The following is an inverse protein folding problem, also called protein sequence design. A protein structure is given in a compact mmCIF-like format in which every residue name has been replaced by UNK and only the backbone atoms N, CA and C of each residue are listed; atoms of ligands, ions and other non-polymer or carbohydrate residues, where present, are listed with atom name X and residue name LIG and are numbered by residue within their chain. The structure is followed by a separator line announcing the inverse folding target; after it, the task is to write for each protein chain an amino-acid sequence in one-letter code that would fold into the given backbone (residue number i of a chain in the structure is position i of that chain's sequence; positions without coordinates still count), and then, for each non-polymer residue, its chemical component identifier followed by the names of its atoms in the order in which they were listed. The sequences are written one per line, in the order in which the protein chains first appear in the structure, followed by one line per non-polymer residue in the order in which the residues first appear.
data_IF_198442047760
#
_entry.id   IF_198442047760
#
_cell.length_a   1.000
_cell.length_b   1.000
_cell.length_c   1.000
_cell.angle_alpha   90.00
_cell.angle_beta   90.00
_cell.angle_gamma   90.00
#
_symmetry.space_group_name_H-M   'P 1'
#
loop_
_entity.id
_entity.type
_entity.pdbx_description
1 polymer ?
#
# COMPACT_ATOMS: atom_id res chain seq x y z
N UNK A 1 -4.57 10.27 29.45
CA UNK A 1 -4.96 10.26 28.10
C UNK A 1 -4.27 10.40 26.75
N UNK A 2 -2.86 10.99 26.88
CA UNK A 2 -1.77 11.26 25.81
C UNK A 2 -1.08 9.91 25.29
N UNK A 3 -0.72 9.10 26.48
CA UNK A 3 -0.17 7.74 26.36
C UNK A 3 -1.31 7.04 25.82
N UNK A 4 -2.27 6.54 26.82
CA UNK A 4 -3.37 5.76 25.95
C UNK A 4 -3.72 5.92 24.38
N UNK A 5 -3.70 7.49 23.67
CA UNK A 5 -3.93 7.15 22.63
C UNK A 5 -2.94 7.42 21.86
N UNK A 6 -1.66 7.44 22.06
CA UNK A 6 -0.18 7.06 21.75
C UNK A 6 0.31 5.57 21.67
N UNK A 7 -0.30 5.13 22.76
CA UNK A 7 0.41 3.44 22.33
C UNK A 7 -0.47 2.92 22.01
N UNK A 8 -1.94 2.74 21.75
CA UNK A 8 -2.94 1.98 21.30
C UNK A 8 -3.35 2.13 19.83
N UNK A 9 -3.89 3.41 19.67
CA UNK A 9 -4.76 3.99 18.29
C UNK A 9 -3.09 3.76 17.29
N UNK A 10 -1.96 5.06 17.83
CA UNK A 10 -1.19 5.10 16.17
C UNK A 10 -0.42 3.85 15.74
N UNK A 11 -0.13 3.64 16.94
CA UNK A 11 0.74 1.91 17.17
C UNK A 11 -0.22 0.97 15.64
N UNK A 12 -1.61 0.65 16.19
CA UNK A 12 -2.33 -0.22 15.52
C UNK A 12 -2.18 0.50 14.42
N UNK A 13 -2.38 1.88 14.07
CA UNK A 13 -2.81 2.37 12.73
C UNK A 13 -1.42 2.14 11.73
N UNK A 14 0.26 2.68 12.76
CA UNK A 14 0.74 2.33 11.67
C UNK A 14 1.35 0.67 11.18
N UNK A 15 0.79 -0.14 12.20
CA UNK A 15 0.89 -1.99 11.88
C UNK A 15 -0.01 -1.79 10.51
N UNK A 16 -1.22 -1.58 10.83
CA UNK A 16 -2.28 -1.69 9.70
C UNK A 16 -1.86 -0.86 8.49
N UNK A 17 -1.34 0.43 8.23
CA UNK A 17 -0.62 0.90 7.42
C UNK A 17 0.51 0.37 6.52
N UNK A 18 1.30 -0.38 7.41
CA UNK A 18 2.36 -1.60 6.94
C UNK A 18 1.71 -2.75 6.40
N UNK A 19 0.83 -3.27 6.82
CA UNK A 19 -0.09 -4.37 6.33
C UNK A 19 -0.22 -4.13 5.08
N UNK A 20 -1.14 -3.31 4.83
CA UNK A 20 -1.69 -2.38 4.13
C UNK A 20 -0.89 -2.27 3.01
N UNK A 21 0.14 -1.59 2.78
CA UNK A 21 1.40 -1.39 1.87
C UNK A 21 1.49 -2.80 1.55
N UNK A 22 2.10 -3.61 2.04
CA UNK A 22 2.83 -5.10 1.60
C UNK A 22 1.68 -5.32 0.89
N UNK A 23 0.58 -5.77 1.09
CA UNK A 23 -0.61 -6.46 0.30
C UNK A 23 -1.05 -5.54 -0.71
N UNK A 24 -1.14 -4.50 -0.57
CA UNK A 24 -1.23 -3.45 -1.91
C UNK A 24 0.35 -3.74 -2.95
N UNK A 25 1.56 -3.71 -2.56
CA UNK A 25 2.28 -4.00 -3.26
C UNK A 25 1.75 -5.69 -3.93
N UNK A 26 1.24 -6.47 -3.37
CA UNK A 26 1.31 -7.52 -4.25
C UNK A 26 0.41 -7.53 -5.08
N UNK A 27 -1.02 -6.80 -4.65
CA UNK A 27 -2.05 -6.27 -5.37
C UNK A 27 -1.85 -5.70 -6.74
N UNK A 28 -0.67 -4.47 -6.90
CA UNK A 28 -0.03 -3.34 -7.60
C UNK A 28 0.77 -5.31 -8.98
N UNK A 29 1.15 -6.25 -8.38
CA UNK A 29 2.04 -6.81 -9.01
C UNK A 29 1.00 -7.36 -10.33
N UNK A 30 -0.26 -8.13 -9.57
CA UNK A 30 -0.90 -8.80 -10.05
C UNK A 30 -1.81 -7.99 -10.86
N UNK A 31 -1.99 -6.48 -11.03
CA UNK A 31 -2.52 -5.82 -11.87
C UNK A 31 -1.46 -5.42 -12.56
N UNK A 32 -0.66 -5.38 -12.86
CA UNK A 32 0.58 -5.48 -13.70
C UNK A 32 0.86 -6.67 -14.87
N UNK A 33 0.26 -8.01 -14.38
CA UNK A 33 0.70 -9.47 -14.56
C UNK A 33 -0.79 -9.29 -15.25
N UNK A 34 -1.85 -8.94 -15.23
CA UNK A 34 -3.21 -9.05 -15.79
C UNK A 34 -2.93 -8.09 -17.15
N UNK A 35 -2.68 -6.92 -16.95
CA UNK A 35 -2.56 -5.72 -17.81
C UNK A 35 -1.75 -6.44 -18.94
N UNK A 36 -0.68 -6.66 -18.63
CA UNK A 36 0.42 -7.41 -19.77
C UNK A 36 0.24 -8.62 -20.25
N UNK A 37 -0.54 -9.64 -19.44
CA UNK A 37 -0.94 -10.97 -20.29
C UNK A 37 -2.62 -10.44 -20.87
N UNK A 38 -3.41 -9.72 -20.45
CA UNK A 38 -4.71 -9.66 -21.17
C UNK A 38 -4.46 -8.01 -21.83
N UNK A 39 -3.39 -7.23 -22.24
CA UNK A 39 -3.15 -5.92 -22.94
C UNK A 39 -3.90 -6.02 -24.34
N UNK A 40 -3.95 -7.25 -24.82
CA UNK A 40 -4.53 -7.28 -26.20
C UNK A 40 -6.28 -6.98 -25.80
N UNK A 41 -7.10 -7.89 -24.58
CA UNK A 41 -8.02 -8.02 -24.61
C UNK A 41 -8.82 -6.93 -23.96
N UNK A 42 -8.05 -6.30 -23.26
CA UNK A 42 -8.43 -5.41 -21.99
C UNK A 42 -8.97 -3.93 -22.68
N UNK A 43 -9.87 -3.18 -22.47
CA UNK A 43 -10.04 -2.07 -23.20
C UNK A 43 -9.27 -0.96 -22.35
N UNK A 44 -8.71 0.52 -22.69
CA UNK A 44 -8.07 1.79 -21.94
C UNK A 44 -8.95 1.39 -20.07
N UNK A 45 -10.23 1.89 -20.92
CA UNK A 45 -11.47 1.75 -19.31
C UNK A 45 -11.14 0.56 -18.43
N UNK A 46 -10.92 -0.37 -18.95
CA UNK A 46 -11.16 -1.74 -18.08
C UNK A 46 -9.64 -1.83 -17.41
N UNK A 47 -8.65 -1.38 -18.05
CA UNK A 47 -7.23 -1.31 -17.67
C UNK A 47 -7.23 -0.02 -16.35
N UNK A 48 -7.59 1.29 -16.17
CA UNK A 48 -7.73 1.72 -15.29
C UNK A 48 -8.55 1.80 -14.23
N UNK A 49 -9.99 1.17 -14.61
CA UNK A 49 -11.10 0.40 -13.65
C UNK A 49 -9.96 -0.44 -12.89
N UNK A 50 -8.82 -1.02 -13.11
CA UNK A 50 -8.42 -2.00 -12.46
C UNK A 50 -7.66 -1.90 -11.02
N UNK A 51 -6.82 -0.54 -11.52
CA UNK A 51 -6.17 0.86 -10.52
C UNK A 51 -7.32 1.33 -9.47
N UNK A 52 -8.80 1.34 -9.33
CA UNK A 52 -9.66 1.79 -8.60
C UNK A 52 -9.51 0.84 -7.81
N UNK A 53 -9.69 -0.36 -7.86
CA UNK A 53 -9.39 -1.42 -6.63
C UNK A 53 -8.49 -1.11 -5.88
N UNK A 54 -7.32 -1.18 -6.31
CA UNK A 54 -5.99 -0.64 -5.61
C UNK A 54 -6.22 0.65 -4.34
N UNK A 55 -7.27 1.76 -5.20
CA UNK A 55 -7.52 2.56 -4.49
C UNK A 55 -8.43 2.85 -3.54
N UNK A 56 -9.42 1.72 -3.67
CA UNK A 56 -10.63 0.85 -3.17
C UNK A 56 -9.53 0.05 -1.77
N UNK A 57 -8.74 -0.47 -2.14
CA UNK A 57 -8.17 -1.64 -0.83
C UNK A 57 -7.17 -0.44 -0.33
N UNK A 58 -6.46 0.16 -0.34
CA UNK A 58 -5.57 1.44 0.41
C UNK A 58 -7.01 2.17 1.18
N UNK A 59 -7.87 2.81 0.94
CA UNK A 59 -9.09 3.43 1.45
C UNK A 59 -9.87 2.31 2.95
N UNK A 60 -10.12 1.29 2.62
CA UNK A 60 -10.71 0.25 3.42
C UNK A 60 -10.08 -0.08 4.48
N UNK A 61 -10.50 -0.16 5.62
CA UNK A 61 -9.35 -0.70 6.93
C UNK A 61 -9.66 -1.88 7.44
N UNK A 62 -11.12 -2.61 6.69
CA UNK A 62 -11.67 -3.37 7.31
C UNK A 62 -12.22 -4.12 6.40
N UNK A 63 -12.10 -5.68 5.44
CA UNK A 63 -13.50 -5.80 4.64
C UNK A 63 -14.10 -7.36 5.22
N UNK A 64 -15.37 -7.57 5.26
CA UNK A 64 -16.29 -9.06 5.14
C UNK A 64 -15.50 -9.89 5.16
N UNK A 65 -15.49 -10.79 6.17
CA UNK A 65 -14.98 -11.65 6.23
C UNK A 65 -15.88 -12.68 5.32
N UNK A 66 -14.78 -13.28 4.38
CA UNK A 66 -15.26 -14.64 3.16
C UNK A 66 -14.69 -15.91 3.57
N UNK A 67 -15.06 -17.42 3.09
CA UNK A 67 -14.51 -18.62 3.38
C UNK A 67 -13.84 -18.77 2.05
N UNK A 68 -13.65 -18.47 0.73
CA UNK A 68 -13.08 -19.01 -0.05
C UNK A 68 -11.79 -18.22 -0.34
N UNK A 69 -10.57 -18.74 -0.26
CA UNK A 69 -9.12 -18.33 -0.33
C UNK A 69 -8.70 -19.29 -0.80
N UNK A 70 -7.72 -19.08 -2.37
CA UNK A 70 -6.90 -20.29 -2.30
C UNK A 70 -5.89 -20.41 -2.10
N UNK A 71 -5.72 -19.51 -0.90
CA UNK A 71 -4.30 -19.99 -0.39
C UNK A 71 -3.95 -21.53 0.39
N UNK A 72 -5.02 -21.98 0.51
CA UNK A 72 -4.96 -23.57 0.54
C UNK A 72 -4.47 -23.88 -0.22
N UNK A 73 -3.83 -24.19 -1.25
CA UNK A 73 -2.90 -24.42 -2.03
C UNK A 73 -1.40 -24.37 -1.81
N UNK A 74 -0.60 -23.89 -1.02
CA UNK A 74 0.41 -23.37 -0.65
C UNK A 74 0.79 -23.83 1.00
N UNK A 75 1.14 -24.98 0.92
CA UNK A 75 1.80 -26.09 2.25
C UNK A 75 3.05 -25.27 2.45
N UNK A 76 2.83 -23.88 2.94
CA UNK A 76 4.23 -23.76 4.00
C UNK A 76 4.18 -23.92 5.32
N UNK A 77 4.39 -25.07 5.07
CA UNK A 77 4.55 -25.84 7.06
C UNK A 77 3.33 -26.65 7.46
N UNK A 78 3.28 -27.23 6.94
CA UNK A 78 2.49 -28.99 7.71
C UNK A 78 3.82 -29.70 8.75
N UNK A 79 3.65 -28.96 9.83
CA UNK A 79 4.61 -29.75 10.56
C UNK A 79 3.79 -31.05 10.90
N UNK A 80 4.46 -32.51 10.55
CA UNK A 80 3.86 -33.91 10.62
C UNK A 80 3.68 -33.78 12.02
N UNK A 81 2.24 -34.44 12.45
CA UNK A 81 1.64 -34.79 13.31
C UNK A 81 2.29 -36.35 13.56
N UNK A 82 2.73 -36.46 14.49
CA UNK A 82 3.80 -37.68 14.96
C UNK A 82 2.19 -38.26 15.86
N UNK A 83 1.91 -39.18 15.05
CA UNK A 83 1.28 -40.32 15.45
C UNK A 83 2.42 -41.15 16.47
N UNK A 84 1.94 -41.24 18.25
CA UNK A 84 3.04 -42.07 18.51
C UNK A 84 1.54 -42.60 19.69
N UNK A 85 1.57 -43.91 19.74
CA UNK A 85 0.43 -44.73 20.60
C UNK A 85 1.21 -44.99 21.59
N UNK A 86 -0.15 -45.25 22.44
CA UNK A 86 0.52 -45.59 23.88
C UNK A 86 0.46 -46.55 24.65
N UNK A 87 1.88 -46.83 25.57
CA UNK A 87 1.61 -48.01 25.78
C UNK A 87 2.05 -47.39 27.31
N UNK A 88 1.10 -48.24 28.62
CA UNK A 88 1.11 -47.83 30.41
C UNK A 88 2.64 -48.05 30.64
N UNK A 89 3.58 -47.49 31.41
CA UNK A 89 3.65 -48.40 32.59
C UNK A 89 4.16 -47.10 33.98
N UNK A 90 4.19 -47.32 35.49
CA UNK A 90 3.53 -47.09 36.73
C UNK A 90 4.63 -46.10 37.17
N UNK A 91 4.68 -44.99 37.97
CA UNK A 91 5.12 -44.26 39.05
C UNK A 91 6.54 -44.92 39.97
N UNK A 92 6.90 -43.88 40.55
CA UNK A 92 6.75 -42.90 41.28
C UNK A 92 7.38 -41.87 41.16
N UNK A 93 6.84 -40.36 42.19
CA UNK A 93 7.39 -39.73 42.81
C UNK A 93 8.63 -38.72 42.38
N UNK A 94 8.40 -37.10 42.30
CA UNK A 94 9.31 -36.14 42.35
C UNK A 94 8.78 -34.90 42.75
N UNK A 95 9.06 -33.95 43.71
CA UNK A 95 8.80 -32.77 44.46
C UNK A 95 8.58 -32.07 43.39
N UNK A 96 7.25 -31.40 43.30
CA UNK A 96 6.74 -30.29 42.93
C UNK A 96 7.41 -28.55 43.66
N UNK A 97 8.19 -27.87 42.75
CA UNK A 97 8.85 -26.60 43.21
C UNK A 97 7.65 -25.56 42.73
N UNK A 98 7.10 -24.97 43.01
CA UNK A 98 6.23 -23.98 42.68
C UNK A 98 6.82 -22.87 42.15
N UNK A 99 6.87 -21.93 41.03
CA UNK A 99 7.34 -21.35 40.14
C UNK A 99 6.69 -19.48 40.28
N UNK A 100 7.95 -19.02 41.08
CA UNK A 100 7.60 -17.59 41.56
C UNK A 100 7.12 -16.87 39.91
N UNK A 101 5.33 -16.39 40.21
CA UNK A 101 5.52 -15.73 39.07
C UNK A 101 5.85 -13.79 39.02
N UNK A 102 6.82 -13.85 38.13
CA UNK A 102 7.65 -12.25 37.79
C UNK A 102 6.72 -12.14 36.20
N UNK A 103 6.14 -11.00 37.16
CA UNK A 103 5.67 -9.57 36.21
C UNK A 103 6.37 -9.49 35.26
N UNK A 104 6.34 -9.47 34.00
CA UNK A 104 7.07 -9.22 32.79
C UNK A 104 6.87 -7.58 32.82
N UNK A 105 7.82 -6.78 33.07
CA UNK A 105 8.07 -5.24 32.72
C UNK A 105 8.32 -5.22 31.40
N UNK A 106 7.22 -4.53 30.67
CA UNK A 106 7.09 -4.06 29.33
C UNK A 106 8.41 -3.36 29.03
N UNK A 107 9.22 -3.88 28.30
CA UNK A 107 10.56 -3.09 27.33
C UNK A 107 9.86 -2.29 26.27
N UNK A 108 9.85 -1.48 26.33
CA UNK A 108 9.88 -0.49 25.60
C UNK A 108 10.64 -1.15 24.52
N UNK A 109 10.76 -0.83 22.81
CA UNK A 109 10.98 -1.27 22.20
C UNK A 109 11.62 0.29 21.24
N UNK A 110 12.87 1.10 21.36
CA UNK A 110 12.78 1.81 21.18
C UNK A 110 12.62 2.28 19.84
N UNK A 111 13.12 1.01 19.14
CA UNK A 111 13.26 1.10 17.74
C UNK A 111 11.89 1.25 16.66
N UNK A 112 10.86 0.32 17.22
CA UNK A 112 9.66 0.73 16.95
C UNK A 112 8.90 2.34 16.86
N UNK A 113 9.27 2.70 18.22
CA UNK A 113 8.51 4.12 18.62
C UNK A 113 9.99 4.98 17.49
N UNK A 114 11.31 4.64 17.33
CA UNK A 114 11.69 5.43 15.88
C UNK A 114 11.18 5.47 14.83
N UNK A 115 10.18 4.15 14.48
CA UNK A 115 9.86 4.23 13.10
C UNK A 115 8.56 4.96 12.83
N UNK A 116 7.91 4.73 13.89
CA UNK A 116 6.64 5.49 14.30
C UNK A 116 6.62 7.01 13.92
N UNK A 117 8.03 7.39 14.77
CA UNK A 117 7.61 9.08 14.50
C UNK A 117 8.43 9.30 13.48
N UNK A 118 9.44 8.96 13.08
CA UNK A 118 9.60 8.74 11.51
C UNK A 118 8.38 8.92 10.31
N UNK A 119 7.84 7.92 10.85
CA UNK A 119 6.42 7.53 9.41
C UNK A 119 5.59 9.09 9.94
N UNK A 120 5.11 9.24 10.96
CA UNK A 120 4.40 10.61 10.79
C UNK A 120 5.11 12.24 10.55
N UNK A 121 6.19 12.39 10.83
CA UNK A 121 7.47 13.39 10.65
C UNK A 121 6.90 13.46 8.99
N UNK A 122 7.12 12.31 7.92
CA UNK A 122 7.16 11.98 6.87
C UNK A 122 5.57 12.48 6.28
N UNK A 123 4.87 12.15 6.97
CA UNK A 123 3.02 12.63 6.70
C UNK A 123 2.92 13.76 6.60
N UNK A 124 3.47 14.37 7.86
CA UNK A 124 3.57 15.79 8.14
C UNK A 124 3.73 16.79 6.88
N UNK A 125 5.20 16.28 6.73
CA UNK A 125 6.11 17.24 5.90
C UNK A 125 5.38 17.28 4.31
N UNK A 126 4.45 16.05 4.02
CA UNK A 126 4.22 15.74 2.87
C UNK A 126 3.12 16.20 2.47
N UNK A 127 2.10 15.85 3.54
CA UNK A 127 1.13 16.72 4.05
C UNK A 127 0.93 18.52 3.65
N UNK A 128 1.86 18.71 4.16
CA UNK A 128 1.93 20.21 4.27
C UNK A 128 2.47 20.89 3.52
N UNK A 129 3.40 20.23 2.36
CA UNK A 129 4.24 20.29 0.83
C UNK A 129 2.80 20.28 -0.07
N UNK A 130 1.90 19.29 0.02
CA UNK A 130 1.01 19.19 -0.78
C UNK A 130 -0.24 20.32 -0.51
N UNK A 131 -0.52 20.45 0.41
CA UNK A 131 -1.39 21.54 1.05
C UNK A 131 -1.11 23.21 0.61
N UNK A 132 0.39 23.51 1.01
CA UNK A 132 1.15 24.86 0.42
C UNK A 132 1.00 24.87 -1.09
N UNK A 133 1.29 23.79 -1.78
CA UNK A 133 1.23 23.52 -3.06
C UNK A 133 -0.23 23.90 -4.04
N UNK A 134 -0.90 23.15 -3.72
CA UNK A 134 -2.07 23.06 -4.03
C UNK A 134 -2.95 24.21 -3.66
N UNK A 135 -2.99 25.06 -2.40
CA UNK A 135 -3.25 26.30 -2.08
C UNK A 135 -2.76 27.40 -3.52
N UNK A 136 -1.46 27.19 -3.29
CA UNK A 136 -0.51 28.69 -4.20
C UNK A 136 -1.12 28.17 -5.43
N UNK A 137 -0.95 26.99 -6.15
CA UNK A 137 -1.65 26.53 -7.16
C UNK A 137 -3.47 27.11 -7.29
N UNK A 138 -3.76 27.07 -6.37
CA UNK A 138 -5.46 27.68 -5.98
C UNK A 138 -5.68 28.81 -6.41
N UNK A 139 -4.67 29.78 -5.64
CA UNK A 139 -5.13 31.14 -5.50
C UNK A 139 -4.15 31.17 -7.12
N UNK A 140 -3.04 30.80 -7.33
CA UNK A 140 -2.64 31.42 -8.37
C UNK A 140 -3.46 31.40 -9.97
N UNK A 141 -4.54 30.01 -10.00
CA UNK A 141 -5.77 30.18 -11.15
C UNK A 141 -6.80 30.76 -10.67
N UNK A 142 -7.19 30.73 -9.42
CA UNK A 142 -8.39 32.16 -9.26
C UNK A 142 -8.73 33.28 -9.44
N UNK A 143 -6.99 33.60 -9.42
CA UNK A 143 -7.15 34.93 -10.65
C UNK A 143 -6.62 35.02 -11.56
N UNK A 144 -7.09 34.17 -12.52
CA UNK A 144 -6.61 33.99 -13.96
C UNK A 144 -8.07 34.44 -14.68
N UNK A 145 -8.10 35.41 -15.65
CA UNK A 145 -9.54 35.77 -16.24
C UNK A 145 -9.96 34.66 -16.82
N UNK A 146 -11.30 34.71 -17.45
CA UNK A 146 -12.34 34.14 -18.26
C UNK A 146 -11.78 34.35 -19.27
N UNK A 147 -12.27 33.38 -20.48
CA UNK A 147 -12.01 33.46 -22.15
C UNK A 147 -13.34 33.94 -22.34
N UNK A 148 -13.01 35.14 -22.83
CA UNK A 148 -14.76 35.29 -23.64
C UNK A 148 -14.95 35.67 -24.76
N UNK A 149 -13.54 35.20 -25.62
CA UNK A 149 -13.82 34.74 -27.05
C UNK A 149 -14.77 34.25 -27.59
N UNK A 150 -16.09 34.33 -28.58
CA UNK A 150 -17.59 34.11 -28.84
C UNK A 150 -17.23 32.88 -29.74
N UNK A 151 -16.08 32.70 -30.56
CA UNK A 151 -15.62 31.47 -31.54
C UNK A 151 -15.70 30.16 -30.59
N UNK A 152 -14.30 30.44 -29.56
CA UNK A 152 -13.89 29.08 -28.75
C UNK A 152 -14.92 28.92 -27.61
N UNK A 153 -16.04 29.68 -27.44
CA UNK A 153 -16.95 29.22 -26.39
C UNK A 153 -18.35 28.76 -26.76
N UNK A 154 -18.60 29.14 -28.26
CA UNK A 154 -19.43 28.25 -28.96
C UNK A 154 -18.94 26.72 -28.87
N UNK A 155 -17.83 26.80 -29.51
CA UNK A 155 -17.09 25.23 -29.86
C UNK A 155 -17.37 24.76 -28.36
N UNK A 156 -16.64 25.22 -27.14
CA UNK A 156 -16.59 24.70 -25.86
C UNK A 156 -18.22 24.32 -25.59
N UNK A 157 -18.90 25.22 -25.66
CA UNK A 157 -20.59 24.76 -25.27
C UNK A 157 -21.46 24.09 -26.06
N UNK A 158 -21.17 23.74 -27.45
CA UNK A 158 -21.41 22.34 -28.16
C UNK A 158 -20.68 21.24 -27.68
N UNK A 159 -19.41 20.78 -27.43
CA UNK A 159 -18.79 19.66 -26.68
C UNK A 159 -19.28 19.48 -25.63
N UNK A 160 -19.91 20.43 -24.62
CA UNK A 160 -20.38 20.12 -23.26
C UNK A 160 -21.59 19.45 -23.98
N UNK A 161 -22.35 20.18 -24.54
CA UNK A 161 -23.64 19.71 -25.04
C UNK A 161 -23.77 18.50 -25.57
N UNK A 162 -23.25 18.07 -26.11
CA UNK A 162 -22.50 16.55 -27.22
C UNK A 162 -22.26 15.36 -25.95
N UNK A 163 -21.37 16.00 -25.16
CA UNK A 163 -20.99 15.14 -23.80
C UNK A 163 -22.08 15.24 -22.70
N UNK A 164 -23.53 15.96 -22.67
CA UNK A 164 -24.11 15.35 -21.70
C UNK A 164 -23.94 16.19 -20.21
N UNK A 165 -22.77 16.91 -20.45
CA UNK A 165 -22.20 17.70 -18.92
C UNK A 165 -23.20 18.88 -19.08
N UNK A 166 -23.88 18.74 -17.48
CA UNK A 166 -24.76 20.07 -16.96
C UNK A 166 -23.98 21.42 -16.51
N UNK A 167 -23.36 21.04 -15.36
CA UNK A 167 -22.25 21.31 -14.55
C UNK A 167 -21.74 22.75 -15.86
N UNK A 168 -21.89 24.02 -14.88
CA UNK A 168 -20.86 25.22 -15.33
C UNK A 168 -20.06 25.08 -15.13
N UNK A 169 -19.07 25.06 -16.33
CA UNK A 169 -17.45 24.66 -15.90
C UNK A 169 -16.41 26.21 -17.09
N UNK A 170 -16.24 26.97 -16.50
CA UNK A 170 -15.64 28.43 -16.45
C UNK A 170 -14.15 27.80 -17.26
N UNK A 171 -14.41 28.40 -18.65
CA UNK A 171 -13.38 28.52 -19.02
C UNK A 171 -12.35 29.50 -19.23
N UNK A 172 -11.29 29.42 -18.84
CA UNK A 172 -9.79 30.75 -17.91
C UNK A 172 -8.61 30.47 -18.71
N UNK A 173 -7.98 31.65 -18.64
CA UNK A 173 -6.43 31.73 -19.39
C UNK A 173 -5.73 31.05 -18.70
N UNK A 174 -4.89 30.42 -18.99
CA UNK A 174 -4.04 29.49 -17.59
C UNK A 174 -2.47 30.20 -17.75
N UNK A 175 -2.46 30.71 -18.21
CA UNK A 175 -0.84 32.30 -17.87
C UNK A 175 0.06 31.33 -17.96
N UNK A 176 0.87 31.24 -16.53
CA UNK A 176 2.03 30.61 -16.79
C UNK A 176 1.98 28.62 -17.12
N UNK A 177 0.62 28.81 -16.52
CA UNK A 177 0.78 26.72 -17.09
C UNK A 177 0.60 26.79 -18.93
N UNK A 178 1.34 25.77 -19.08
CA UNK A 178 1.47 25.78 -21.05
C UNK A 178 0.23 24.92 -21.19
N UNK A 179 0.07 23.90 -21.00
CA UNK A 179 -0.77 22.79 -21.37
C UNK A 179 -2.27 23.49 -20.97
N UNK A 180 -2.92 22.76 -22.10
CA UNK A 180 -4.91 22.64 -21.25
C UNK A 180 -4.79 22.06 -20.47
N UNK A 181 -5.76 22.42 -19.14
CA UNK A 181 -5.50 21.21 -18.20
C UNK A 181 -6.97 21.72 -17.40
N UNK A 182 -7.97 20.70 -17.31
CA UNK A 182 -8.76 20.29 -16.27
C UNK A 182 -8.42 20.93 -14.89
N UNK A 183 -9.03 21.83 -14.12
CA UNK A 183 -8.32 22.02 -12.47
C UNK A 183 -9.55 22.15 -12.00
N UNK A 184 -9.03 21.81 -10.46
CA UNK A 184 -10.19 21.97 -9.14
C UNK A 184 -11.19 20.74 -9.29
N UNK A 185 -11.54 20.68 -7.90
CA UNK A 185 -12.61 19.25 -7.53
C UNK A 185 -14.33 20.26 -7.63
N UNK A 186 -13.94 21.03 -6.95
CA UNK A 186 -15.30 21.36 -6.35
C UNK A 186 -15.93 22.85 -7.28
N UNK A 187 -14.73 23.42 -7.47
CA UNK A 187 -15.25 24.87 -8.73
C UNK A 187 -13.98 23.82 -9.65
N UNK A 188 -14.48 23.21 -10.27
CA UNK A 188 -13.85 22.98 -11.75
C UNK A 188 -13.85 23.93 -12.80
N UNK A 189 -12.39 24.00 -13.26
CA UNK A 189 -12.14 25.29 -14.45
C UNK A 189 -11.28 24.47 -15.54
N UNK A 190 -11.99 24.72 -16.74
CA UNK A 190 -10.56 24.46 -18.17
C UNK A 190 -9.69 25.47 -18.14
N UNK A 191 -8.50 25.40 -18.26
CA UNK A 191 -7.49 26.15 -18.32
C UNK A 191 -7.08 25.73 -19.79
N UNK A 192 -6.85 27.40 -20.80
CA UNK A 192 -6.30 27.10 -21.69
C UNK A 192 -5.52 28.22 -22.15
N UNK A 193 -4.18 28.12 -22.74
CA UNK A 193 -3.19 28.64 -23.13
C UNK A 193 -3.67 29.70 -24.11
N UNK A 194 -3.30 31.16 -24.42
CA UNK A 194 -3.52 32.27 -25.06
C UNK A 194 -3.02 32.11 -26.56
N UNK A 195 -2.40 31.51 -26.33
CA UNK A 195 -1.35 30.60 -28.01
C UNK A 195 -2.91 30.00 -28.83
N UNK A 196 -3.36 28.39 -27.58
CA UNK A 196 -4.47 27.87 -28.34
C UNK A 196 -5.77 28.50 -28.98
N UNK A 197 -6.13 29.67 -28.24
CA UNK A 197 -6.93 30.36 -28.01
C UNK A 197 -6.76 31.41 -29.39
N UNK A 198 -5.84 31.61 -30.11
CA UNK A 198 -5.30 32.49 -31.19
C UNK A 198 -4.80 31.89 -32.26
N UNK A 199 -3.82 30.47 -32.38
CA UNK A 199 -3.22 29.50 -33.48
C UNK A 199 -4.17 28.61 -33.70
N UNK A 200 -4.89 27.60 -32.75
CA UNK A 200 -5.68 26.36 -33.31
C UNK A 200 -6.87 26.96 -33.61
N UNK A 201 -7.12 25.89 -34.80
CA UNK A 201 -8.11 25.66 -35.75
C UNK A 201 -9.17 25.11 -34.80
N UNK A 202 -10.65 24.87 -35.34
CA UNK A 202 -11.94 24.86 -34.52
C UNK A 202 -12.31 23.62 -33.99
N UNK A 203 -11.81 22.45 -35.12
CA UNK A 203 -11.74 21.26 -34.82
C UNK A 203 -10.63 20.90 -34.13
N UNK A 204 -9.44 21.44 -33.78
CA UNK A 204 -8.15 20.71 -32.74
C UNK A 204 -8.73 21.44 -31.53
N UNK A 205 -9.73 22.93 -31.23
CA UNK A 205 -9.89 23.29 -30.28
C UNK A 205 -10.86 21.84 -29.70
N UNK A 206 -11.86 21.91 -30.55
CA UNK A 206 -13.01 20.59 -30.51
C UNK A 206 -12.52 19.59 -30.23
N UNK A 207 -11.13 19.11 -30.63
CA UNK A 207 -10.33 18.00 -29.75
C UNK A 207 -9.67 17.73 -28.61
N UNK A 208 -9.42 18.82 -27.95
CA UNK A 208 -8.78 19.08 -27.04
C UNK A 208 -10.03 19.34 -25.74
N UNK A 209 -10.95 20.07 -26.11
CA UNK A 209 -12.29 19.74 -25.30
C UNK A 209 -13.07 18.92 -25.31
N UNK A 210 -13.14 17.60 -25.96
CA UNK A 210 -13.35 16.47 -25.67
C UNK A 210 -12.53 15.53 -24.64
N UNK A 211 -11.42 15.80 -25.08
CA UNK A 211 -10.25 15.36 -23.97
C UNK A 211 -10.40 16.29 -22.73
N UNK A 212 -10.62 17.50 -22.10
CA UNK A 212 -10.72 18.02 -21.03
C UNK A 212 -12.04 17.64 -20.39
N UNK A 213 -12.98 17.61 -21.04
CA UNK A 213 -14.13 17.07 -20.24
C UNK A 213 -14.64 15.41 -20.21
N UNK A 214 -13.06 14.90 -20.87
CA UNK A 214 -13.27 13.63 -20.45
C UNK A 214 -12.85 13.48 -19.15
N UNK A 215 -11.68 13.90 -18.55
CA UNK A 215 -11.04 14.19 -17.69
C UNK A 215 -12.20 14.57 -16.05
N UNK A 216 -12.82 15.73 -16.54
CA UNK A 216 -13.99 15.78 -15.62
C UNK A 216 -15.60 14.99 -15.74
N UNK A 217 -15.88 14.22 -16.90
CA UNK A 217 -16.88 13.23 -16.45
C UNK A 217 -16.40 11.69 -15.79
N UNK A 218 -15.33 11.76 -15.80
CA UNK A 218 -14.53 10.38 -14.94
C UNK A 218 -14.48 10.84 -13.58
N UNK A 219 -14.13 11.77 -13.44
CA UNK A 219 -13.95 12.83 -12.19
C UNK A 219 -11.90 11.95 -11.68
N UNK A 220 -11.46 12.53 -12.82
CA UNK A 220 -10.05 11.98 -12.62
C UNK A 220 -8.91 12.73 -11.54
N UNK A 221 -9.87 14.28 -11.57
CA UNK A 221 -8.99 14.93 -10.04
C UNK A 221 -9.17 14.67 -9.12
N UNK A 222 -10.24 14.22 -8.41
CA UNK A 222 -10.38 13.83 -7.62
C UNK A 222 -9.76 11.77 -7.01
N UNK A 223 -9.84 11.37 -8.31
CA UNK A 223 -9.20 10.10 -8.14
C UNK A 223 -7.53 10.86 -7.53
N UNK A 224 -6.84 11.14 -8.58
CA UNK A 224 -5.43 11.31 -8.47
C UNK A 224 -5.11 12.60 -7.19
N UNK A 225 -6.17 13.10 -6.44
CA UNK A 225 -6.33 14.05 -5.60
C UNK A 225 -5.98 12.75 -3.96
N UNK A 226 -7.26 11.98 -4.78
CA UNK A 226 -7.06 10.59 -3.63
C UNK A 226 -5.96 9.63 -3.63
N UNK A 227 -5.46 9.56 -4.70
CA UNK A 227 -4.32 9.08 -4.83
C UNK A 227 -2.92 9.60 -4.27
N UNK A 228 -2.95 10.72 -4.36
CA UNK A 228 -1.62 11.69 -3.61
C UNK A 228 -1.70 11.80 -1.87
N UNK A 229 -3.21 11.82 -1.80
CA UNK A 229 -3.19 11.68 -0.05
C UNK A 229 -3.00 10.17 0.37
N UNK A 230 -3.01 9.34 -0.12
CA UNK A 230 -2.48 7.60 -0.08
C UNK A 230 -1.16 7.23 -0.04
N UNK A 231 -0.38 8.02 -1.39
CA UNK A 231 0.79 7.84 -1.76
C UNK A 231 1.37 8.87 -0.37
N UNK A 232 0.94 9.90 0.22
CA UNK A 232 1.27 10.36 1.77
C UNK A 232 1.54 9.61 2.65
N UNK A 233 0.53 8.92 2.76
CA UNK A 233 0.26 7.75 3.69
C UNK A 233 1.47 6.95 3.92
N UNK A 234 1.31 6.14 2.78
CA UNK A 234 1.92 5.19 1.97
C UNK A 234 3.35 5.95 1.62
N UNK A 235 3.62 6.68 2.28
CA UNK A 235 4.86 7.54 1.57
C UNK A 235 6.34 6.32 1.11
N UNK A 236 6.88 5.89 1.76
CA UNK A 236 8.03 4.58 2.05
C UNK A 236 8.09 3.65 1.24
N UNK A 237 6.90 3.53 -0.01
CA UNK A 237 6.29 2.21 -0.36
C UNK A 237 6.67 3.15 -2.04
N UNK A 238 7.61 2.36 -2.73
CA UNK A 238 7.85 2.53 -4.41
C UNK A 238 7.39 2.37 -5.46
N UNK A 239 6.81 0.86 -4.98
CA UNK A 239 6.10 -0.15 -5.66
C UNK A 239 4.44 0.97 -5.53
N UNK A 240 3.89 1.54 -4.96
CA UNK A 240 2.76 2.52 -4.75
C UNK A 240 3.03 3.63 -5.62
N UNK A 241 4.80 4.49 -5.35
CA UNK A 241 4.52 5.54 -6.51
C UNK A 241 4.52 5.18 -8.13
N UNK A 242 5.06 3.77 -8.25
CA UNK A 242 4.97 3.34 -9.81
C UNK A 242 3.86 2.85 -10.40
N UNK A 243 2.81 2.34 -9.24
CA UNK A 243 1.74 2.03 -9.63
C UNK A 243 0.66 3.53 -9.57
N UNK A 244 1.12 4.51 -9.15
CA UNK A 244 0.20 5.99 -9.35
C UNK A 244 0.69 6.53 -10.79
N UNK A 245 2.11 6.34 -11.38
CA UNK A 245 2.59 6.65 -12.51
C UNK A 245 1.73 5.70 -13.35
N UNK A 246 1.89 4.70 -13.60
CA UNK A 246 0.74 3.65 -14.46
C UNK A 246 -0.41 3.91 -14.61
N UNK A 247 -0.95 3.82 -13.33
CA UNK A 247 -2.51 4.30 -13.43
C UNK A 247 -2.69 6.15 -14.07
N UNK A 248 -2.00 6.68 -14.13
CA UNK A 248 -1.74 7.72 -14.76
C UNK A 248 -1.86 7.95 -16.45
N UNK A 249 -1.13 6.74 -16.79
CA UNK A 249 -0.86 6.58 -17.89
C UNK A 249 -2.13 5.77 -19.17
N UNK A 250 -2.71 5.01 -18.03
CA UNK A 250 -4.27 4.08 -18.00
C UNK A 250 -4.95 5.39 -18.37
N UNK A 251 -5.21 6.72 -16.98
CA UNK A 251 -6.40 7.37 -17.30
C UNK A 251 -6.06 7.84 -18.07
N UNK A 252 -4.76 8.50 -18.92
CA UNK A 252 -4.88 8.97 -20.41
C UNK A 252 -5.53 8.86 -21.43
N UNK A 253 -5.16 7.49 -21.52
CA UNK A 253 -5.67 6.26 -22.35
C UNK A 253 -6.98 6.62 -22.24
N UNK A 254 -7.65 6.36 -20.94
CA UNK A 254 -9.26 6.16 -20.82
C UNK A 254 -9.41 7.07 -21.28
N UNK A 255 -8.83 8.54 -20.96
CA UNK A 255 -9.59 9.63 -21.35
C UNK A 255 -9.49 9.91 -22.87
N UNK A 256 -8.91 9.71 -23.82
CA UNK A 256 -8.77 9.19 -25.31
C UNK A 256 -9.38 8.75 -25.77
N UNK A 257 -9.64 7.21 -25.25
CA UNK A 257 -10.61 6.19 -25.47
C UNK A 257 -12.33 7.26 -25.47
N UNK A 258 -12.12 8.02 -24.24
CA UNK A 258 -13.85 8.23 -24.40
C UNK A 258 -13.78 9.34 -24.76
N UNK A 259 -12.88 10.43 -25.84
CA UNK A 259 -13.30 11.58 -26.38
C UNK A 259 -13.34 10.90 -27.84
N UNK A 260 -12.84 9.78 -28.15
CA UNK A 260 -12.95 9.17 -29.60
C UNK A 260 -14.09 8.83 -29.90
N UNK A 261 -15.25 8.46 -28.46
CA UNK A 261 -16.48 8.44 -29.00
C UNK A 261 -17.16 9.65 -29.26
N UNK A 262 -16.82 10.81 -29.57
CA UNK A 262 -17.77 11.79 -30.00
C UNK A 262 -16.90 12.79 -31.05
N UNK A 263 -15.80 11.77 -31.22
CA UNK A 263 -15.14 12.19 -32.59
C UNK A 263 -15.49 11.10 -34.44
N UNK A 264 -15.65 11.58 -35.23
CA UNK A 264 -15.95 11.16 -36.46
C UNK A 264 -14.94 10.17 -36.81
N UNK A 265 -14.92 9.23 -37.47
CA UNK A 265 -14.27 8.16 -37.97
C UNK A 265 -13.08 8.61 -39.05
N UNK A 266 -13.51 9.45 -39.60
CA UNK A 266 -12.54 10.74 -40.55
C UNK A 266 -11.45 11.07 -39.86
N UNK A 267 -12.04 11.58 -38.81
CA UNK A 267 -11.14 12.69 -38.47
C UNK A 267 -9.93 12.17 -36.77
N UNK A 268 -10.20 10.81 -36.77
CA UNK A 268 -9.46 10.33 -36.01
C UNK A 268 -7.67 10.45 -36.19
N UNK A 269 -7.11 10.56 -37.51
CA UNK A 269 -5.76 10.90 -37.50
C UNK A 269 -5.32 12.76 -37.25
N UNK A 270 -6.46 13.44 -37.41
CA UNK A 270 -6.56 14.85 -37.15
C UNK A 270 -6.54 14.83 -35.62
N UNK A 271 -7.24 14.39 -35.34
CA UNK A 271 -7.38 14.13 -33.64
C UNK A 271 -5.45 13.48 -32.81
N UNK A 272 -5.30 12.66 -33.62
CA UNK A 272 -4.03 12.05 -33.13
C UNK A 272 -2.84 13.25 -33.48
N UNK A 273 -2.55 13.90 -34.12
CA UNK A 273 -1.75 15.30 -34.66
C UNK A 273 -1.77 15.84 -33.69
N UNK A 274 -3.40 16.47 -33.51
CA UNK A 274 -3.56 17.52 -32.77
C UNK A 274 -2.61 17.15 -31.16
N UNK A 275 -3.27 15.73 -30.84
CA UNK A 275 -2.19 15.50 -29.57
C UNK A 275 -1.14 15.16 -29.60
N UNK A 276 -0.37 14.71 -30.60
CA UNK A 276 1.11 15.52 -30.99
C UNK A 276 1.85 16.35 -30.65
N UNK A 277 0.81 17.58 -31.44
CA UNK A 277 1.51 18.77 -31.71
C UNK A 277 1.48 19.49 -30.09
N UNK A 278 0.30 19.56 -29.45
CA UNK A 278 0.32 19.55 -27.68
C UNK A 278 1.42 19.20 -27.08
N UNK A 279 1.77 17.73 -27.23
CA UNK A 279 2.27 17.25 -27.02
C UNK A 279 4.14 17.93 -26.60
N UNK A 280 4.18 17.70 -27.79
CA UNK A 280 5.49 18.46 -28.32
C UNK A 280 5.95 20.01 -27.86
N UNK A 281 4.84 20.76 -27.86
CA UNK A 281 4.89 22.10 -27.56
C UNK A 281 4.78 22.14 -26.08
N UNK A 282 4.57 21.41 -25.17
CA UNK A 282 4.34 21.36 -23.59
C UNK A 282 5.21 20.15 -22.97
N UNK A 283 6.40 19.78 -22.96
CA UNK A 283 7.28 18.74 -22.97
C UNK A 283 8.40 19.64 -22.60
N UNK A 284 8.82 20.85 -22.31
CA UNK A 284 9.87 21.93 -21.75
C UNK A 284 9.62 21.84 -20.13
N UNK A 285 8.72 21.94 -19.50
CA UNK A 285 8.59 22.84 -18.35
C UNK A 285 8.82 21.86 -16.95
N UNK A 286 9.06 22.14 -15.53
CA UNK A 286 8.77 21.67 -14.39
C UNK A 286 7.73 21.47 -13.90
N UNK A 287 6.91 20.07 -13.44
CA UNK A 287 5.53 19.85 -12.47
C UNK A 287 5.52 19.04 -11.71
N UNK A 288 4.61 20.14 -10.89
CA UNK A 288 4.08 19.71 -9.81
C UNK A 288 2.71 17.93 -10.07
N UNK A 289 3.14 16.98 -9.15
CA UNK A 289 2.13 15.91 -9.36
C UNK A 289 0.71 16.09 -9.01
N UNK A 290 0.28 16.88 -9.41
CA UNK A 290 -1.21 17.29 -8.75
C UNK A 290 -1.85 17.18 -10.03
N UNK A 291 -1.25 17.53 -11.24
CA UNK A 291 -1.99 17.99 -12.62
C UNK A 291 -1.28 16.34 -13.27
N UNK A 292 -3.07 16.17 -14.31
CA UNK A 292 -3.05 15.07 -15.12
C UNK A 292 -2.15 15.73 -16.33
N UNK A 293 -0.73 15.63 -16.49
CA UNK A 293 0.08 16.12 -17.70
C UNK A 293 0.66 14.98 -18.22
N UNK A 294 0.56 15.29 -19.24
CA UNK A 294 0.99 14.41 -20.53
C UNK A 294 2.59 14.45 -20.67
N UNK A 295 3.60 13.18 -20.24
CA UNK A 295 4.91 13.24 -20.02
C UNK A 295 5.53 12.61 -21.43
N UNK A 296 6.39 13.13 -21.68
CA UNK A 296 7.54 13.03 -22.65
C UNK A 296 8.50 11.61 -22.68
N UNK A 297 7.52 10.79 -22.56
CA UNK A 297 7.74 9.17 -22.77
C UNK A 297 7.08 9.00 -24.75
N UNK A 298 8.30 8.87 -25.65
CA UNK A 298 7.64 8.43 -27.01
C UNK A 298 7.00 7.45 -26.34
N UNK A 299 7.48 6.28 -25.94
CA UNK A 299 6.71 5.12 -25.53
C UNK A 299 4.94 5.16 -25.26
N UNK A 300 4.45 6.51 -24.46
CA UNK A 300 3.47 6.54 -24.18
C UNK A 300 2.70 7.30 -25.57
N UNK A 301 3.21 8.11 -25.88
CA UNK A 301 2.83 8.98 -27.02
C UNK A 301 2.43 7.80 -27.93
N UNK A 302 3.33 6.79 -28.25
CA UNK A 302 2.99 5.83 -29.60
C UNK A 302 2.30 4.79 -28.76
N UNK A 303 2.11 4.55 -27.73
CA UNK A 303 0.83 3.80 -27.20
C UNK A 303 -0.63 4.84 -27.34
N UNK A 304 -0.91 5.44 -27.01
CA UNK A 304 -1.97 6.37 -27.59
C UNK A 304 -1.97 6.34 -28.78
N UNK A 305 -1.32 6.61 -29.56
CA UNK A 305 -1.88 7.18 -31.09
C UNK A 305 -2.08 5.52 -32.03
N UNK A 306 -1.41 4.41 -31.45
CA UNK A 306 -1.63 3.08 -31.51
C UNK A 306 -3.13 2.96 -31.06
N UNK A 307 -3.65 3.14 -30.01
CA UNK A 307 -4.83 3.20 -29.58
C UNK A 307 -6.38 3.91 -30.58
N UNK A 308 -5.90 5.14 -30.85
CA UNK A 308 -6.59 5.90 -31.35
C UNK A 308 -6.78 5.17 -32.99
N UNK A 309 -5.77 5.28 -33.47
CA UNK A 309 -6.00 4.38 -34.69
C UNK A 309 -6.73 2.81 -34.62
N UNK A 310 -6.43 2.33 -34.07
CA UNK A 310 -7.20 1.23 -33.80
C UNK A 310 -8.58 0.69 -33.06
N UNK A 311 -8.66 2.08 -32.82
CA UNK A 311 -10.25 2.71 -31.73
C UNK A 311 -11.57 2.06 -32.56
N UNK A 312 -12.38 1.01 -31.95
CA UNK A 312 -13.28 0.05 -32.49
C UNK A 312 -14.21 0.84 -30.89
N UNK A 313 -15.69 1.09 -31.54
CA UNK A 313 -16.81 1.59 -30.56
C UNK A 313 -17.49 0.35 -29.91
N UNK A 314 -17.68 -0.95 -30.86
CA UNK A 314 -18.20 -1.97 -30.04
C UNK A 314 -17.44 -3.31 -29.97
N UNK A 315 -16.95 -3.71 -28.46
CA UNK A 315 -16.27 -4.53 -28.64
C UNK A 315 -17.28 -5.46 -27.16
N UNK A 316 -18.22 -5.88 -27.35
CA UNK A 316 -18.79 -6.69 -25.61
C UNK A 316 -18.11 -7.31 -25.28
N UNK A 317 -17.58 -8.11 -26.34
CA UNK A 317 -16.45 -9.29 -25.74
C UNK A 317 -15.16 -8.39 -24.87
N UNK A 318 -14.38 -7.67 -25.21
CA UNK A 318 -13.63 -7.18 -24.21
C UNK A 318 -14.16 -6.18 -23.04
N UNK A 319 -15.65 -5.81 -22.89
CA UNK A 319 -16.22 -5.62 -22.11
C UNK A 319 -16.56 -6.58 -21.02
N UNK A 320 -16.64 -8.42 -21.51
CA UNK A 320 -17.07 -9.15 -20.58
C UNK A 320 -15.63 -9.93 -20.00
N UNK A 321 -14.76 -9.83 -20.62
CA UNK A 321 -13.29 -9.85 -20.33
C UNK A 321 -12.59 -9.00 -19.14
N UNK A 322 -13.65 -7.73 -19.42
CA UNK A 322 -12.99 -6.55 -18.77
C UNK A 322 -13.48 -6.99 -17.00
N UNK A 323 -14.91 -7.11 -17.22
CA UNK A 323 -15.46 -7.43 -15.93
C UNK A 323 -15.11 -8.63 -15.12
N UNK A 324 -14.84 -9.46 -16.16
CA UNK A 324 -14.27 -10.72 -15.19
C UNK A 324 -12.90 -10.40 -14.55
N UNK A 325 -12.52 -10.19 -14.93
CA UNK A 325 -10.95 -9.55 -14.65
C UNK A 325 -11.25 -8.56 -13.51
N UNK A 326 -11.79 -7.89 -13.42
CA UNK A 326 -12.42 -6.46 -12.33
C UNK A 326 -12.90 -7.47 -10.98
N UNK A 327 -13.68 -8.64 -10.91
CA UNK A 327 -14.54 -9.37 -10.25
C UNK A 327 -13.17 -10.55 -9.64
N UNK A 328 -12.36 -11.39 -10.48
CA UNK A 328 -11.25 -11.68 -9.65
C UNK A 328 -10.22 -11.03 -9.08
N UNK A 329 -9.87 -9.76 -9.72
CA UNK A 329 -9.38 -9.45 -8.82
C UNK A 329 -9.71 -8.60 -7.56
N UNK A 330 -10.81 -7.95 -7.68
CA UNK A 330 -11.61 -7.56 -6.19
C UNK A 330 -11.75 -8.97 -5.09
N UNK A 331 -11.83 -10.06 -6.00
CA UNK A 331 -12.62 -11.51 -5.06
C UNK A 331 -11.15 -12.25 -4.49
N UNK A 332 -9.97 -11.56 -5.30
CA UNK A 332 -8.65 -11.78 -4.77
C UNK A 332 -8.35 -11.17 -3.49
N UNK A 333 -8.60 -9.67 -3.90
CA UNK A 333 -7.87 -8.31 -2.84
C UNK A 333 -8.81 -7.93 -1.84
N UNK A 334 -10.28 -8.40 -2.19
CA UNK A 334 -10.74 -7.49 -1.15
C UNK A 334 -11.47 -9.13 0.40
N UNK A 335 -11.34 -10.30 -0.05
CA UNK A 335 -11.57 -10.68 0.84
C UNK A 335 -10.30 -11.03 1.55
N UNK A 336 -10.61 -10.89 3.35
CA UNK A 336 -9.54 -11.34 4.20
C UNK A 336 -9.86 -12.79 4.67
N UNK A 337 -8.48 -13.17 5.05
CA UNK A 337 -8.47 -14.64 5.00
C UNK A 337 -9.03 -14.75 6.76
N UNK A 338 -10.01 -15.90 6.64
CA UNK A 338 -10.61 -16.14 8.18
C UNK A 338 -9.43 -17.39 8.13
N UNK A 339 -8.98 -17.27 9.53
CA UNK A 339 -7.91 -17.85 10.49
C UNK A 339 -8.90 -19.20 10.97
N UNK A 340 -9.16 -20.47 9.58
CA UNK A 340 -10.29 -21.33 10.91
C UNK A 340 -9.50 -21.83 11.99
N UNK A 341 -10.45 -21.20 13.12
CA UNK A 341 -10.51 -21.73 14.51
C UNK A 341 -10.40 -23.12 14.12
N UNK A 342 -9.44 -23.84 13.94
CA UNK A 342 -9.36 -25.07 13.81
C UNK A 342 -10.59 -25.72 14.13
N UNK A 343 -11.21 -26.80 13.12
CA UNK A 343 -12.25 -27.42 13.45
C UNK A 343 -11.71 -28.29 14.68
N UNK A 344 -10.95 -28.25 14.82
CA UNK A 344 -10.38 -28.60 16.40
C UNK A 344 -10.55 -27.95 18.16
N UNK A 345 -10.57 -26.31 17.59
CA UNK A 345 -10.84 -25.99 18.94
C UNK A 345 -12.03 -25.98 18.76
N UNK A 346 -13.22 -25.98 18.01
CA UNK A 346 -14.80 -25.73 17.78
C UNK A 346 -15.47 -27.43 18.83
N UNK A 347 -14.88 -28.49 18.48
CA UNK A 347 -14.79 -29.72 18.73
C UNK A 347 -14.78 -29.54 20.27
N UNK A 348 -13.40 -29.35 20.51
CA UNK A 348 -12.93 -29.22 21.81
C UNK A 348 -13.61 -28.16 22.90
N UNK A 349 -14.56 -27.12 22.36
CA UNK A 349 -15.13 -26.49 23.11
C UNK A 349 -16.11 -27.32 23.07
N UNK A 350 -17.21 -28.37 21.68
CA UNK A 350 -18.40 -28.79 22.33
C UNK A 350 -18.07 -29.92 23.05
N UNK A 351 -16.99 -30.32 23.43
CA UNK A 351 -16.90 -31.67 24.11
C UNK A 351 -16.29 -31.41 24.96
N UNK A 352 -15.90 -30.38 25.85
CA UNK A 352 -15.95 -29.55 26.85
C UNK A 352 -17.34 -28.96 27.47
N UNK A 353 -18.49 -28.43 26.70
CA UNK A 353 -19.68 -28.17 27.51
C UNK A 353 -20.61 -29.56 27.41
N UNK A 354 -20.53 -30.89 26.50
CA UNK A 354 -20.82 -32.04 26.57
C UNK A 354 -20.28 -32.71 28.32
N UNK A 355 -19.14 -32.19 28.55
CA UNK A 355 -18.38 -33.37 29.87
C UNK A 355 -18.97 -32.13 31.11
N UNK A 356 -19.21 -30.76 31.13
CA UNK A 356 -19.84 -30.57 31.93
C UNK A 356 -21.57 -30.50 32.01
N UNK A 357 -21.88 -30.42 31.43
CA UNK A 357 -22.81 -30.78 31.22
C UNK A 357 -23.64 -32.47 31.84
N UNK A 358 -22.68 -33.57 31.53
CA UNK A 358 -22.51 -34.82 32.03
C UNK A 358 -22.59 -35.00 33.75
N UNK A 359 -21.32 -34.19 34.01
CA UNK A 359 -20.76 -33.60 35.43
C UNK A 359 -22.14 -32.69 36.35
N UNK A 360 -22.74 -32.08 35.82
CA UNK A 360 -24.02 -31.67 35.92
C UNK A 360 -25.47 -32.25 36.36
N UNK A 361 -25.34 -33.43 35.56
CA UNK A 361 -26.33 -34.37 35.39
C UNK A 361 -26.12 -35.07 36.37
N UNK A 362 -24.44 -35.60 36.64
CA UNK A 362 -24.47 -36.97 37.76
C UNK A 362 -24.73 -36.17 39.08
N UNK A 363 -24.55 -35.19 39.03
CA UNK A 363 -24.28 -34.63 40.42
C UNK A 363 -26.00 -34.33 40.69
N UNK A 364 -27.14 -34.23 39.87
CA UNK A 364 -28.30 -34.15 39.91
C UNK A 364 -29.08 -35.62 40.28
N UNK A 365 -28.71 -36.25 39.58
CA UNK A 365 -29.37 -38.00 39.62
C UNK A 365 -28.31 -38.12 41.33
N UNK A 366 -27.29 -38.00 41.66
CA UNK A 366 -27.00 -38.47 42.96
C UNK A 366 -27.82 -37.41 44.18
N UNK A 367 -28.29 -36.52 44.36
CA UNK A 367 -29.05 -36.11 44.60
C UNK A 367 -30.40 -36.60 45.09
N UNK A 368 -30.62 -36.92 43.83
CA UNK A 368 -32.54 -37.55 43.79
C UNK A 368 -32.41 -39.21 44.24
N UNK A 369 -31.18 -39.46 43.95
CA UNK A 369 -31.19 -40.90 45.28
C UNK A 369 -30.88 -40.48 46.41
N UNK A 370 -31.12 -39.81 46.57
CA UNK A 370 -30.69 -39.09 48.33
C UNK A 370 -29.23 -39.40 48.90
N UNK A 371 -28.00 -40.01 48.07
CA UNK A 371 -26.57 -40.09 48.44
C UNK A 371 -26.01 -39.27 48.69
N UNK A 372 -26.26 -37.71 47.54
CA UNK A 372 -25.77 -36.26 48.45
C UNK A 372 -26.43 -35.53 48.79
N UNK A 373 -26.16 -34.74 49.76
CA UNK A 373 -27.05 -33.07 49.99
C UNK A 373 -26.44 -32.21 49.11
N UNK A 374 -27.41 -31.08 48.80
CA UNK A 374 -26.84 -29.83 47.70
C UNK A 374 -25.66 -29.53 48.15
N UNK A 375 -25.34 -29.59 49.75
CA UNK A 375 -23.81 -29.07 49.49
C UNK A 375 -22.43 -29.79 48.90
N UNK A 376 -22.96 -31.17 49.17
CA UNK A 376 -21.88 -32.32 48.71
C UNK A 376 -21.99 -31.86 46.69
N UNK A 377 -23.22 -32.51 46.81
CA UNK A 377 -22.78 -32.35 45.49
C UNK A 377 -22.83 -30.77 44.64
N UNK A 378 -22.12 -29.35 45.13
CA UNK A 378 -21.42 -28.52 44.83
C UNK A 378 -20.14 -28.61 44.71
N UNK A 379 -19.72 -29.02 45.81
CA UNK A 379 -18.44 -30.00 46.09
C UNK A 379 -18.29 -30.65 44.76
N UNK A 380 -18.86 -31.67 44.85
CA UNK A 380 -18.32 -32.48 43.58
C UNK A 380 -18.25 -31.85 42.58
N UNK A 381 -19.06 -31.36 42.01
CA UNK A 381 -19.34 -30.14 40.70
C UNK A 381 -17.50 -29.38 40.63
N UNK A 382 -17.19 -28.57 41.60
CA UNK A 382 -15.84 -27.83 42.16
C UNK A 382 -14.97 -28.82 41.62
N UNK A 383 -14.74 -30.12 43.07
CA UNK A 383 -13.77 -30.84 42.40
C UNK A 383 -13.80 -32.02 41.15
N UNK A 384 -14.37 -31.75 40.22
CA UNK A 384 -14.61 -32.37 38.92
C UNK A 384 -14.66 -31.47 37.86
N UNK A 385 -14.60 -29.83 38.25
CA UNK A 385 -14.05 -29.01 37.42
C UNK A 385 -12.31 -28.57 37.75
N UNK A 386 -12.24 -29.03 39.28
CA UNK A 386 -10.76 -29.29 38.84
C UNK A 386 -9.78 -30.06 38.91
N UNK A 387 -10.25 -31.44 38.72
CA UNK A 387 -9.37 -32.35 37.96
C UNK A 387 -9.38 -32.35 36.31
N UNK A 388 -10.81 -31.31 35.50
CA UNK A 388 -10.56 -31.16 34.15
C UNK A 388 -8.85 -29.84 33.75
N UNK A 389 -8.96 -29.05 34.75
CA UNK A 389 -8.11 -28.28 34.96
C UNK A 389 -6.72 -29.03 35.27
N UNK A 390 -7.13 -30.19 36.03
CA UNK A 390 -5.72 -31.06 36.30
C UNK A 390 -4.88 -31.90 34.56
N UNK A 391 -5.51 -31.31 33.94
CA UNK A 391 -5.55 -31.92 32.52
C UNK A 391 -4.67 -31.18 31.64
N UNK A 392 -4.92 -29.82 31.85
CA UNK A 392 -4.09 -28.43 31.38
C UNK A 392 -2.87 -28.60 31.76
N UNK A 393 -2.10 -29.14 32.85
CA UNK A 393 -1.16 -28.82 32.77
C UNK A 393 0.14 -29.82 32.78
N UNK A 394 -0.12 -30.59 31.90
CA UNK A 394 0.42 -31.71 30.78
C UNK A 394 0.91 -31.39 29.60
N UNK A 395 0.22 -30.13 29.32
CA UNK A 395 0.58 -29.52 28.02
C UNK A 395 1.53 -28.43 28.19
N UNK A 396 2.23 -28.13 29.23
CA UNK A 396 2.93 -26.76 29.20
C UNK A 396 3.89 -26.78 30.56
N UNK A 397 4.81 -27.87 30.17
CA UNK A 397 6.21 -28.10 30.88
C UNK A 397 7.35 -28.46 29.82
N UNK A 398 7.63 -27.26 29.00
CA UNK A 398 9.11 -27.42 28.45
C UNK A 398 9.53 -26.04 28.95
N UNK A 399 10.23 -26.58 29.84
CA UNK A 399 11.13 -25.13 31.04
C UNK A 399 12.36 -26.38 31.03
N UNK A 400 13.06 -26.11 30.14
CA UNK A 400 14.38 -26.75 30.03
C UNK A 400 14.76 -25.26 29.28
N UNK A 401 14.12 -24.35 29.39
CA UNK A 401 14.73 -23.23 28.33
C UNK A 401 15.54 -21.99 29.09
N UNK A 402 15.27 -22.43 30.55
CA UNK A 402 16.46 -21.04 31.09
C UNK A 402 17.83 -21.88 31.31
N UNK A 403 18.47 -23.00 31.20
CA UNK A 403 19.92 -22.98 31.10
C UNK A 403 20.22 -22.63 29.64
N UNK A 404 19.52 -23.51 28.64
CA UNK A 404 19.94 -22.95 27.22
C UNK A 404 19.59 -21.65 26.89
N UNK A 405 18.89 -20.74 27.45
CA UNK A 405 18.60 -18.94 27.05
C UNK A 405 20.42 -18.36 28.01
N UNK A 406 20.21 -19.30 29.06
CA UNK A 406 21.63 -18.27 29.40
C UNK A 406 22.94 -18.45 29.02
N UNK A 407 22.94 -19.73 28.38
CA UNK A 407 24.15 -20.38 27.64
C UNK A 407 23.67 -19.25 26.52
N UNK A 408 23.32 -19.19 25.62
CA UNK A 408 22.80 -18.61 24.43
C UNK A 408 23.34 -16.87 24.53
N UNK A 409 22.52 -16.47 25.13
CA UNK A 409 23.05 -15.18 25.86
C UNK A 409 24.73 -14.85 26.09
N UNK A 410 25.31 -15.68 27.17
CA UNK A 410 26.39 -15.71 27.25
C UNK A 410 27.64 -16.07 26.19
N UNK A 411 26.85 -17.21 25.32
CA UNK A 411 27.35 -17.00 23.90
C UNK A 411 27.36 -16.07 22.62
N UNK A 412 26.33 -15.07 23.07
CA UNK A 412 25.82 -13.52 22.14
C UNK A 412 26.84 -12.48 22.69
N UNK A 413 26.75 -12.65 23.93
CA UNK A 413 27.78 -11.30 24.62
C UNK A 413 29.36 -11.50 24.28
N UNK A 414 29.62 -13.16 24.69
CA UNK A 414 31.40 -13.69 24.43
C UNK A 414 31.87 -13.05 22.86
N UNK A 415 30.71 -13.33 21.95
CA UNK A 415 30.78 -12.86 20.21
C UNK A 415 30.58 -11.64 20.20
N UNK A 416 30.03 -10.73 20.97
CA UNK A 416 30.02 -9.46 21.30
C UNK A 416 31.33 -8.76 21.43
N UNK A 417 31.57 -8.85 22.51
CA UNK A 417 33.06 -8.81 23.11
C UNK A 417 34.64 -9.20 22.10
N UNK A 418 34.29 -10.47 21.43
CA UNK A 418 35.06 -10.66 20.29
C UNK A 418 35.29 -10.00 19.09
N UNK A 419 33.89 -9.66 18.87
CA UNK A 419 33.51 -8.75 17.61
C UNK A 419 33.89 -7.29 18.03
N UNK A 420 33.93 -6.57 19.17
CA UNK A 420 34.41 -5.61 19.57
C UNK A 420 36.09 -5.63 20.13
N UNK A 421 37.02 -6.70 20.32
CA UNK A 421 38.42 -6.68 20.22
C UNK A 421 38.62 -6.41 19.16
N UNK A 422 38.20 -7.26 18.12
CA UNK A 422 38.56 -7.21 16.62
C UNK A 422 38.26 -5.95 16.02
N UNK A 423 37.10 -5.16 15.82
CA UNK A 423 37.03 -3.56 15.75
C UNK A 423 37.83 -2.52 16.01
N UNK A 424 38.51 -2.94 17.76
CA UNK A 424 39.49 -2.15 18.36
C UNK A 424 40.53 -1.89 17.65
N UNK A 425 41.06 -3.57 17.20
CA UNK A 425 42.11 -4.02 16.74
C UNK A 425 42.26 -3.77 15.45
N UNK A 426 41.65 -3.49 14.59
CA UNK A 426 40.89 -2.96 13.02
C UNK A 426 41.60 -1.40 12.90
N UNK A 427 40.81 -0.88 14.30
CA UNK A 427 40.91 0.38 14.81
C UNK A 427 42.18 0.91 14.85
N UNK A 428 43.47 0.22 15.69
CA UNK A 428 44.49 0.70 15.89
C UNK A 428 45.44 -0.04 14.35
N UNK A 429 45.33 -0.94 13.80
CA UNK A 429 46.23 -1.40 12.58
C UNK A 429 46.02 0.23 11.55
N UNK A 430 44.59 0.70 11.66
CA UNK A 430 44.10 1.67 10.69
C UNK A 430 44.93 2.92 10.68
N UNK A 431 45.04 3.01 12.55
CA UNK A 431 45.59 4.30 12.69
C UNK A 431 47.58 4.25 12.84
N UNK A 432 47.74 3.05 12.91
CA UNK A 432 49.34 3.10 12.92
C UNK A 432 49.50 2.99 11.35
N UNK A 433 48.74 2.55 10.13
CA UNK A 433 49.04 2.71 8.76
C UNK A 433 48.76 4.29 8.33
N UNK A 434 47.94 5.13 8.97
CA UNK A 434 48.07 6.41 8.92
C UNK A 434 49.37 7.44 9.51
N UNK A 435 49.46 6.91 10.38
CA UNK A 435 51.10 7.55 11.29
C UNK A 435 52.02 7.21 10.31
N UNK A 436 52.50 5.71 9.21
CA UNK A 436 53.34 5.50 8.42
C UNK A 436 53.16 6.13 7.15
N UNK A 437 52.31 6.16 7.01
CA UNK A 437 52.01 7.25 5.53
C UNK A 437 52.59 8.62 5.55
N UNK A 438 52.04 9.10 6.56
CA UNK A 438 52.36 10.74 7.62
C UNK A 438 53.88 10.59 7.22
N UNK A 439 54.30 10.05 8.08
CA UNK A 439 55.81 9.67 8.10
C UNK A 439 56.32 10.03 6.68
N UNK A 440 56.06 8.85 5.97
CA UNK A 440 56.71 8.52 4.63
C UNK A 440 56.79 9.87 3.47
N UNK A 441 55.69 10.35 3.78
CA UNK A 441 55.02 11.85 2.93
C UNK A 441 56.00 13.06 3.81
N UNK A 442 56.32 13.07 4.92
CA UNK A 442 57.50 13.96 5.12
C UNK A 442 58.42 13.68 4.77
N UNK A 443 59.23 12.55 5.05
CA UNK A 443 60.34 12.19 4.54
C UNK A 443 60.65 12.51 3.13
N UNK A 444 59.49 12.08 2.18
CA UNK A 444 59.71 12.68 0.89
C UNK A 444 59.30 13.87 0.70
N UNK A 445 58.87 14.63 1.20
CA UNK A 445 59.17 16.04 1.32
C UNK A 445 60.50 16.71 1.93
N UNK A 446 61.20 15.92 2.48
CA UNK A 446 62.74 16.29 3.21
C UNK A 446 63.60 16.15 2.25
N UNK A 447 63.48 14.92 1.44
CA UNK A 447 64.60 14.76 0.20
C UNK A 447 64.25 15.31 -1.18
N UNK A 448 62.86 15.81 -1.14
CA UNK A 448 62.64 16.90 -2.61
C UNK A 448 63.31 18.50 -1.97
N UNK A 449 63.32 18.49 -0.95
CA UNK A 449 64.07 19.56 0.00
C UNK A 449 65.72 19.83 -0.63
N UNK A 450 66.09 19.09 -0.09
CA UNK A 450 67.83 18.45 0.18
C UNK A 450 68.11 18.39 -1.57
N UNK A 451 67.27 17.65 -2.65
CA UNK A 451 67.67 17.65 -4.01
C UNK A 451 67.34 18.97 -4.56
N UNK A 452 66.75 19.84 -4.40
CA UNK A 452 66.42 21.30 -4.46
C UNK A 452 67.39 22.40 -4.28
N UNK A 453 68.29 22.09 -3.03
CA UNK A 453 69.35 22.35 -2.36
C UNK A 453 70.62 21.97 -3.16
N UNK A 454 70.42 20.61 -3.62
CA UNK A 454 72.08 20.51 -4.03
C UNK A 454 72.10 20.93 -5.57
N UNK A 455 70.99 20.98 -6.20
CA UNK A 455 70.55 21.51 -7.64
C UNK A 455 70.92 23.52 -7.99
N UNK A 456 70.94 23.99 -7.24
CA UNK A 456 71.69 25.56 -6.73
C UNK A 456 73.00 25.32 -6.31
#
# INVERSE_FOLDING_TARGET
MFHMIWHTYLASIFDWVIETSILASVLVLVILCIRFVLRKWLTPQWKYALWLILVARLILPWFPESSFSIYALLPINQEPSSVTSQESTTAPESIALTPIQIEEIPVENNAYTIFLIIWIVGVLIAGLFMILTNRRLYNYISKQPVITEKRVLDIYRNCKKEMAIKKDIPLCYSGKISSPTLFGISKPRILLDEKHVKHLEDNQLRYIFYHELSHYKRKDISINLLMNCLLIVHWFNPILWYACRAMREDQEMACDNMAMTFINPTERSAYGYTIIALVEQYSTYYQPSTLAHFSKNKIRLKRRIIMIKKFNKKSQLLTAVGFIAILGVSAFSLVDVKAETTESQKQEMADKMKKEEAVKQEAADKVASGEYDEKMAADYKLKMAGENAATEEKATENLTNEEMDKREAAAYEQKKQEMAKHNAAIKATNEEINKQEAAATEQKKQEMAKENAASK
#
